data_IF_775849193391
#
_entry.id   IF_775849193391
#
_cell.length_a   1.000
_cell.length_b   1.000
_cell.length_c   1.000
_cell.angle_alpha   90.00
_cell.angle_beta   90.00
_cell.angle_gamma   90.00
#
_symmetry.space_group_name_H-M   'P 1'
#
loop_
_entity.id
_entity.type
_entity.pdbx_description
1 polymer ?
#
# COMPACT_ATOMS: atom_id res chain seq x y z
N UNK A 1 -3.21 -15.35 -69.37
CA UNK A 1 -2.19 -16.00 -68.60
C UNK A 1 -1.91 -14.28 -67.47
N UNK A 2 -2.72 -13.31 -66.82
CA UNK A 2 -2.22 -11.94 -66.89
C UNK A 2 -2.55 -12.02 -64.95
N UNK A 3 -2.01 -12.96 -64.16
CA UNK A 3 -2.55 -13.03 -62.62
C UNK A 3 -1.01 -12.75 -62.07
N UNK A 4 -0.01 -12.67 -63.03
CA UNK A 4 1.41 -12.65 -62.32
C UNK A 4 2.25 -11.30 -61.80
N UNK A 5 1.79 -10.33 -62.71
CA UNK A 5 2.41 -8.97 -62.71
C UNK A 5 1.88 -7.85 -61.29
N UNK A 6 0.90 -8.22 -61.17
CA UNK A 6 0.18 -7.82 -59.92
C UNK A 6 0.48 -7.75 -58.55
N UNK A 7 0.92 -9.84 -58.47
CA UNK A 7 1.03 -9.39 -57.10
C UNK A 7 2.45 -9.51 -56.71
N UNK A 8 3.38 -9.01 -57.72
CA UNK A 8 4.74 -9.05 -57.63
C UNK A 8 4.82 -7.31 -56.90
N UNK A 9 3.60 -6.49 -57.63
CA UNK A 9 3.80 -5.60 -57.32
C UNK A 9 3.07 -4.62 -55.62
N UNK A 10 2.04 -5.98 -55.27
CA UNK A 10 1.77 -5.35 -54.29
C UNK A 10 2.39 -5.94 -53.55
N UNK A 11 3.44 -6.43 -53.34
CA UNK A 11 4.50 -7.21 -52.23
C UNK A 11 5.83 -6.25 -51.91
N UNK A 12 5.71 -5.55 -52.77
CA UNK A 12 7.19 -4.84 -53.04
C UNK A 12 6.67 -3.11 -52.36
N UNK A 13 5.44 -3.18 -52.13
CA UNK A 13 4.80 -1.72 -51.82
C UNK A 13 4.49 -1.97 -50.18
N UNK A 14 3.43 -3.30 -50.18
CA UNK A 14 3.96 -3.56 -48.66
C UNK A 14 5.46 -3.65 -47.58
N UNK A 15 6.41 -3.86 -48.26
CA UNK A 15 7.49 -4.10 -47.39
C UNK A 15 8.14 -2.60 -47.03
N UNK A 16 7.63 -1.63 -47.97
CA UNK A 16 8.04 -0.35 -47.99
C UNK A 16 7.47 0.28 -47.12
N UNK A 17 6.00 0.33 -46.82
CA UNK A 17 5.02 0.87 -45.79
C UNK A 17 5.95 -0.11 -44.61
N UNK A 18 6.55 -1.16 -44.15
CA UNK A 18 7.17 -1.27 -43.10
C UNK A 18 8.14 -0.65 -42.79
N UNK A 19 9.03 -0.06 -43.64
CA UNK A 19 10.11 0.67 -43.49
C UNK A 19 10.17 2.23 -43.70
N UNK A 20 8.78 2.67 -42.96
CA UNK A 20 8.46 3.94 -43.17
C UNK A 20 8.26 4.24 -41.80
N UNK A 21 8.25 3.16 -40.67
CA UNK A 21 8.59 3.40 -39.55
C UNK A 21 10.15 3.38 -39.02
N UNK A 22 10.91 4.35 -39.43
CA UNK A 22 12.06 4.89 -38.99
C UNK A 22 11.87 5.99 -38.30
N UNK A 23 10.60 5.53 -37.19
CA UNK A 23 10.40 5.79 -35.75
C UNK A 23 11.37 6.03 -34.90
N UNK A 24 11.66 7.00 -34.02
CA UNK A 24 11.99 7.69 -33.05
C UNK A 24 12.31 6.17 -31.97
N UNK A 25 13.79 5.95 -31.60
CA UNK A 25 13.23 5.21 -30.29
C UNK A 25 12.66 4.88 -29.81
N UNK A 26 11.87 3.72 -29.22
CA UNK A 26 10.44 4.22 -28.76
C UNK A 26 10.92 3.81 -26.94
N UNK A 27 12.19 3.47 -26.88
CA UNK A 27 13.11 3.74 -25.06
C UNK A 27 13.01 5.50 -25.39
N UNK A 28 14.03 5.76 -25.99
CA UNK A 28 14.19 7.41 -25.73
C UNK A 28 12.81 7.96 -25.92
N UNK A 29 12.02 7.85 -25.93
CA UNK A 29 10.64 8.59 -26.41
C UNK A 29 9.81 7.93 -24.61
N UNK A 30 10.01 6.90 -24.18
CA UNK A 30 9.78 6.57 -23.01
C UNK A 30 10.39 7.11 -22.08
N UNK A 31 11.81 7.35 -22.37
CA UNK A 31 12.89 8.23 -21.29
C UNK A 31 12.55 9.24 -21.06
N UNK A 32 12.59 10.11 -22.51
CA UNK A 32 12.09 11.87 -22.33
C UNK A 32 10.66 11.98 -21.46
N UNK A 33 9.58 10.96 -21.62
CA UNK A 33 8.51 11.32 -21.18
C UNK A 33 8.20 11.14 -19.65
N UNK A 34 9.33 10.06 -19.19
CA UNK A 34 9.17 9.65 -17.77
C UNK A 34 10.03 10.89 -16.76
N UNK A 35 11.28 11.05 -17.70
CA UNK A 35 12.05 12.14 -17.22
C UNK A 35 11.71 13.52 -17.49
N UNK A 36 10.77 13.87 -18.18
CA UNK A 36 10.62 15.50 -18.51
C UNK A 36 9.99 16.22 -17.47
N UNK A 37 10.59 17.00 -16.82
CA UNK A 37 10.09 17.91 -16.03
C UNK A 37 9.48 19.27 -16.62
N UNK A 38 8.85 19.21 -17.66
CA UNK A 38 8.06 20.55 -17.98
C UNK A 38 6.44 20.39 -17.42
N UNK A 39 6.80 20.24 -16.16
CA UNK A 39 5.39 20.75 -14.74
C UNK A 39 5.21 22.11 -15.07
N UNK A 40 5.54 22.94 -15.98
CA UNK A 40 4.75 24.18 -16.24
C UNK A 40 3.64 23.88 -17.06
N UNK A 41 3.26 22.24 -17.30
CA UNK A 41 1.93 22.40 -17.92
C UNK A 41 0.83 21.81 -16.88
N UNK A 42 1.20 21.05 -16.13
CA UNK A 42 0.62 20.28 -14.70
C UNK A 42 1.39 20.52 -13.55
N UNK A 43 0.22 21.22 -12.59
CA UNK A 43 0.85 21.42 -11.26
C UNK A 43 -0.14 20.55 -10.61
N UNK A 44 -1.13 19.97 -10.64
CA UNK A 44 -1.56 18.49 -10.01
C UNK A 44 -1.63 17.05 -11.00
N UNK A 45 -2.30 16.07 -10.04
CA UNK A 45 -2.77 14.75 -10.47
C UNK A 45 -3.17 13.87 -9.70
N UNK A 46 -4.35 13.01 -10.56
CA UNK A 46 -5.29 12.48 -9.62
C UNK A 46 -4.06 11.07 -9.80
N UNK A 47 -4.64 10.14 -9.01
CA UNK A 47 -4.21 8.89 -8.35
C UNK A 47 -5.14 7.87 -8.06
N UNK A 48 -4.90 6.67 -8.51
CA UNK A 48 -5.89 5.40 -8.04
C UNK A 48 -4.43 4.27 -7.76
N UNK A 49 -5.31 3.66 -6.62
CA UNK A 49 -4.09 2.42 -6.45
C UNK A 49 -5.08 1.55 -5.95
N UNK A 50 -4.87 0.21 -6.43
CA UNK A 50 -5.52 -1.01 -6.01
C UNK A 50 -4.44 -2.66 -6.57
N UNK A 51 -5.08 -3.38 -5.67
CA UNK A 51 -5.04 -4.77 -5.55
C UNK A 51 -6.01 -4.99 -6.94
N UNK A 52 -5.15 -5.62 -8.19
CA UNK A 52 -6.08 -6.31 -8.99
C UNK A 52 -6.33 -8.27 -8.45
N UNK A 53 -5.04 -8.48 -7.92
CA UNK A 53 -5.24 -9.63 -7.77
C UNK A 53 -4.07 -9.63 -6.64
N UNK A 54 -5.02 -10.87 -6.41
CA UNK A 54 -3.67 -11.64 -4.52
C UNK A 54 -4.52 -13.20 -4.59
N UNK A 55 -3.02 -13.86 -4.77
CA UNK A 55 -3.23 -15.16 -4.55
C UNK A 55 -2.60 -15.13 -3.55
N UNK A 56 -2.96 -16.75 -2.25
CA UNK A 56 -1.91 -17.44 -1.58
C UNK A 56 -2.35 -18.69 -1.17
N UNK A 57 -1.44 -20.02 -1.46
CA UNK A 57 -1.71 -20.89 -1.56
C UNK A 57 -0.57 -21.88 -0.71
N UNK A 58 -0.84 -21.73 0.35
CA UNK A 58 -0.13 -22.23 1.73
C UNK A 58 -1.47 -23.02 2.44
N UNK A 59 -0.41 -24.18 2.93
CA UNK A 59 -1.82 -25.40 3.25
C UNK A 59 -1.84 -24.85 5.12
N UNK A 60 -1.02 -23.92 5.70
CA UNK A 60 -1.43 -23.48 7.45
C UNK A 60 -2.60 -22.00 7.01
N UNK A 61 -3.34 -22.29 7.75
CA UNK A 61 -4.33 -20.77 7.73
C UNK A 61 -5.31 -21.12 6.50
N UNK A 62 -5.16 -21.83 5.40
CA UNK A 62 -5.25 -21.54 4.32
C UNK A 62 -6.40 -21.04 3.65
N UNK A 63 -8.00 -21.14 4.21
CA UNK A 63 -9.02 -20.83 4.40
C UNK A 63 -9.33 -19.27 4.66
N UNK A 64 -8.50 -19.14 6.32
CA UNK A 64 -8.57 -17.61 6.61
C UNK A 64 -7.95 -16.47 5.68
N UNK A 65 -6.67 -17.06 5.36
CA UNK A 65 -6.00 -16.31 4.41
C UNK A 65 -6.15 -16.09 3.16
N UNK A 66 -7.17 -17.07 2.59
CA UNK A 66 -7.71 -16.92 1.44
C UNK A 66 -8.96 -16.02 1.21
N UNK A 67 -9.90 -15.97 2.11
CA UNK A 67 -10.70 -15.09 2.82
C UNK A 67 -10.05 -13.49 3.01
N UNK A 68 -9.22 -13.41 3.56
CA UNK A 68 -8.50 -12.38 3.71
C UNK A 68 -7.90 -11.63 2.60
N UNK A 69 -7.29 -12.48 1.89
CA UNK A 69 -7.18 -12.14 0.91
C UNK A 69 -7.96 -11.69 -0.21
N UNK A 70 -9.02 -12.25 -0.08
CA UNK A 70 -10.40 -12.02 -0.85
C UNK A 70 -10.56 -10.45 -1.13
N UNK A 71 -10.39 -9.85 0.52
CA UNK A 71 -11.27 -8.98 0.87
C UNK A 71 -10.48 -7.60 0.80
N UNK A 72 -8.84 -8.57 0.65
CA UNK A 72 -7.76 -7.14 0.51
C UNK A 72 -7.59 -6.69 -1.04
N UNK A 73 -8.29 -7.45 -2.02
CA UNK A 73 -8.49 -6.86 -3.27
C UNK A 73 -9.57 -5.82 -3.95
N UNK A 74 -10.74 -5.93 -2.88
CA UNK A 74 -11.37 -5.00 -2.76
C UNK A 74 -10.61 -3.54 -2.65
N UNK A 75 -9.68 -3.09 -2.04
CA UNK A 75 -8.87 -2.27 -1.21
C UNK A 75 -8.84 -1.22 -2.40
N UNK A 76 -8.66 -0.04 -2.29
CA UNK A 76 -8.21 0.81 -3.18
C UNK A 76 -7.51 2.58 -2.16
N UNK A 77 -6.78 3.34 -3.07
CA UNK A 77 -6.44 4.13 -2.94
C UNK A 77 -6.10 5.11 -3.73
N UNK A 78 -7.38 5.86 -3.49
CA UNK A 78 -7.66 6.79 -4.50
C UNK A 78 -7.23 8.44 -4.18
N UNK A 79 -6.58 9.46 -4.89
CA UNK A 79 -6.43 11.02 -4.28
C UNK A 79 -5.97 11.73 -5.41
N UNK A 80 -5.80 12.72 -5.11
CA UNK A 80 -4.85 13.79 -5.44
C UNK A 80 -4.00 14.82 -5.11
N UNK A 81 -3.00 14.90 -5.76
CA UNK A 81 -2.23 15.87 -5.20
C UNK A 81 -2.63 17.55 -6.43
N UNK A 82 -1.94 18.49 -5.08
CA UNK A 82 -1.59 19.66 -6.09
C UNK A 82 -0.62 20.86 -5.29
N UNK A 83 0.07 21.43 -6.11
CA UNK A 83 1.26 21.97 -6.54
C UNK A 83 1.01 23.75 -6.81
N UNK A 84 1.42 24.55 -5.96
CA UNK A 84 1.56 26.30 -5.90
C UNK A 84 2.93 26.07 -5.73
N UNK A 85 4.06 26.08 -6.98
CA UNK A 85 5.58 26.80 -6.90
C UNK A 85 5.47 27.89 -6.39
N UNK A 86 4.67 28.92 -6.92
CA UNK A 86 4.97 30.49 -6.54
C UNK A 86 4.71 30.79 -5.40
N UNK A 87 3.85 30.18 -4.75
CA UNK A 87 3.39 30.15 -3.43
C UNK A 87 4.31 28.93 -1.92
N UNK A 88 4.77 27.89 -2.84
CA UNK A 88 5.28 27.04 -2.53
C UNK A 88 4.31 26.49 -1.23
N UNK A 89 3.47 25.84 -1.68
CA UNK A 89 2.50 25.08 -0.98
C UNK A 89 1.55 23.96 -2.00
N UNK A 90 1.91 22.75 -1.32
CA UNK A 90 0.89 21.79 -1.61
C UNK A 90 -0.22 21.13 -0.68
N UNK A 91 -1.32 20.43 -1.21
CA UNK A 91 -2.31 19.75 -1.12
C UNK A 91 -1.97 18.60 -1.54
N UNK A 92 -2.61 17.67 -0.68
CA UNK A 92 -2.99 16.29 -1.14
C UNK A 92 -4.30 15.69 -0.55
N UNK A 93 -5.20 15.04 -1.49
CA UNK A 93 -6.19 14.32 -0.67
C UNK A 93 -6.41 12.91 -1.01
N UNK A 94 -6.58 12.01 0.06
CA UNK A 94 -6.04 11.05 -0.17
C UNK A 94 -7.69 10.18 0.55
N UNK A 95 -8.48 9.05 -0.11
CA UNK A 95 -9.18 8.55 0.42
C UNK A 95 -9.07 6.73 0.38
N UNK A 96 -8.76 5.79 1.18
CA UNK A 96 -8.33 4.89 1.60
C UNK A 96 -9.47 3.75 1.52
N UNK A 97 -10.30 3.08 0.80
CA UNK A 97 -11.60 2.39 0.15
C UNK A 97 -11.13 0.52 1.37
N UNK A 98 -11.39 0.65 2.35
CA UNK A 98 -10.76 -0.03 3.26
C UNK A 98 -12.07 -0.97 3.82
N UNK A 99 -12.51 -2.22 3.49
CA UNK A 99 -13.38 -3.52 3.73
C UNK A 99 -14.77 -2.29 3.69
N UNK A 100 -15.11 -2.11 2.77
CA UNK A 100 -16.28 -0.80 2.03
C UNK A 100 -16.45 0.05 2.85
N UNK A 101 -15.66 0.58 3.91
CA UNK A 101 -15.32 1.90 4.31
C UNK A 101 -14.70 3.10 3.67
N UNK A 102 -14.93 4.03 3.92
CA UNK A 102 -13.58 5.27 3.16
C UNK A 102 -13.37 6.00 4.37
N UNK A 103 -12.09 5.94 3.89
CA UNK A 103 -10.88 6.73 5.30
C UNK A 103 -10.34 7.64 4.51
N UNK A 104 -11.26 9.16 4.23
CA UNK A 104 -10.48 10.75 3.68
C UNK A 104 -9.28 11.02 4.77
N UNK A 105 -8.24 11.28 4.05
CA UNK A 105 -7.21 11.81 4.27
C UNK A 105 -6.76 12.90 3.57
N UNK A 106 -6.87 14.75 4.39
CA UNK A 106 -6.37 15.60 3.48
C UNK A 106 -5.17 16.19 4.02
N UNK A 107 -4.02 16.41 3.69
CA UNK A 107 -2.68 17.36 3.72
C UNK A 107 -2.87 18.19 3.29
N UNK A 108 -2.21 19.82 3.89
CA UNK A 108 -2.04 21.09 3.23
C UNK A 108 -0.51 21.42 3.91
N UNK A 109 0.01 22.29 3.16
CA UNK A 109 1.50 22.18 3.97
C UNK A 109 2.49 23.45 2.88
N UNK A 110 3.41 23.96 3.54
CA UNK A 110 4.13 25.04 2.91
C UNK A 110 5.72 24.70 3.39
N UNK A 111 6.81 24.92 2.91
CA UNK A 111 8.06 24.53 3.63
C UNK A 111 8.67 24.76 4.89
N UNK A 112 7.47 25.66 5.71
CA UNK A 112 7.55 25.57 7.33
C UNK A 112 6.43 25.22 7.93
N UNK A 113 5.36 24.47 7.22
CA UNK A 113 4.07 23.93 8.01
C UNK A 113 3.31 23.19 7.70
N UNK A 114 3.23 22.22 7.92
CA UNK A 114 2.39 21.08 7.57
C UNK A 114 1.19 20.37 8.23
N UNK A 115 0.08 20.76 7.68
CA UNK A 115 -0.82 20.61 8.74
C UNK A 115 -1.96 19.35 7.83
N UNK A 116 -2.89 18.13 8.75
CA UNK A 116 -3.48 16.89 8.43
C UNK A 116 -5.16 17.65 8.83
N UNK A 117 -5.97 17.39 7.81
CA UNK A 117 -7.46 17.45 8.53
C UNK A 117 -8.29 15.80 9.48
N UNK A 118 -8.84 16.54 10.03
CA UNK A 118 -9.86 15.72 11.38
C UNK A 118 -10.65 14.82 10.40
N UNK A 119 -10.60 14.75 9.14
CA UNK A 119 -11.83 14.41 8.42
C UNK A 119 -11.66 12.70 8.63
N UNK A 120 -9.85 12.40 8.90
CA UNK A 120 -9.89 10.99 9.17
C UNK A 120 -11.10 10.09 10.26
N UNK A 121 -11.20 10.96 11.32
CA UNK A 121 -11.91 10.36 12.60
C UNK A 121 -13.05 9.75 12.38
N UNK A 122 -13.69 10.34 11.67
CA UNK A 122 -15.06 10.09 11.33
C UNK A 122 -15.07 8.66 10.47
N UNK A 123 -14.07 8.49 9.57
CA UNK A 123 -13.86 7.47 8.64
C UNK A 123 -13.41 6.19 9.54
N UNK A 124 -12.35 6.20 10.59
CA UNK A 124 -11.88 5.67 11.60
C UNK A 124 -13.16 5.21 12.50
N UNK A 125 -14.01 5.63 12.76
CA UNK A 125 -15.27 5.61 13.34
C UNK A 125 -16.41 4.04 12.89
N UNK A 126 -16.53 5.13 11.27
CA UNK A 126 -17.36 4.17 10.49
C UNK A 126 -16.43 3.24 10.55
N UNK A 127 -15.26 2.36 9.71
CA UNK A 127 -14.72 1.41 10.18
C UNK A 127 -14.44 0.84 11.53
N UNK A 128 -14.21 0.74 12.83
CA UNK A 128 -14.63 0.73 14.12
C UNK A 128 -15.88 -0.28 13.84
N UNK A 129 -16.95 0.79 13.47
CA UNK A 129 -18.06 0.13 13.38
C UNK A 129 -18.21 -1.05 12.86
N UNK A 130 -18.20 -1.14 11.69
CA UNK A 130 -17.80 -2.12 10.88
C UNK A 130 -17.40 -3.33 11.23
N UNK A 131 -16.22 -3.24 11.93
CA UNK A 131 -15.93 -4.59 13.09
C UNK A 131 -16.79 -5.09 14.35
N UNK A 132 -17.53 -4.36 14.40
CA UNK A 132 -18.38 -4.34 15.77
C UNK A 132 -18.19 -3.75 16.72
N UNK A 133 -17.14 -2.74 16.83
CA UNK A 133 -16.62 -1.89 17.52
C UNK A 133 -17.32 -0.69 17.71
N UNK A 134 -18.33 -0.86 18.73
CA UNK A 134 -19.52 0.52 18.45
C UNK A 134 -18.56 1.59 19.32
N UNK A 135 -17.76 2.58 18.87
CA UNK A 135 -17.18 3.89 19.07
C UNK A 135 -18.05 4.70 19.23
N UNK A 136 -19.17 5.90 19.58
CA UNK A 136 -19.10 6.87 19.39
C UNK A 136 -18.75 7.97 19.86
N UNK A 137 -18.46 9.28 18.70
CA UNK A 137 -17.94 10.49 19.82
C UNK A 137 -19.22 11.05 20.13
N UNK A 138 -19.11 11.99 20.75
CA UNK A 138 -20.17 12.97 21.40
C UNK A 138 -20.18 13.67 20.06
N UNK A 139 -21.82 14.21 19.83
CA UNK A 139 -21.81 15.23 19.27
C UNK A 139 -21.51 16.72 19.29
N UNK A 140 -20.64 16.99 20.30
CA UNK A 140 -19.58 18.15 20.73
C UNK A 140 -18.46 17.84 20.07
N UNK A 141 -17.69 16.71 20.21
CA UNK A 141 -16.29 16.68 19.71
C UNK A 141 -16.18 15.84 18.24
N UNK A 142 -17.92 15.76 17.75
CA UNK A 142 -17.52 15.29 16.38
C UNK A 142 -17.45 17.32 15.83
N UNK A 143 -18.48 18.11 16.26
CA UNK A 143 -18.55 19.63 16.17
C UNK A 143 -17.02 19.95 16.04
N UNK A 144 -16.25 19.55 17.72
CA UNK A 144 -15.12 20.20 17.44
C UNK A 144 -13.98 19.84 16.37
N UNK A 145 -14.31 18.70 16.13
CA UNK A 145 -13.23 18.12 14.74
C UNK A 145 -13.93 18.93 13.14
N UNK A 146 -15.08 19.24 13.25
CA UNK A 146 -15.42 19.19 11.80
C UNK A 146 -14.58 20.54 11.12
N UNK A 147 -13.92 19.99 9.91
CA UNK A 147 -13.12 21.09 9.08
C UNK A 147 -11.90 21.62 9.97
N UNK A 148 -11.53 20.98 10.95
CA UNK A 148 -10.07 21.50 11.52
C UNK A 148 -9.50 20.83 10.51
N UNK A 149 -7.96 21.33 11.48
CA UNK A 149 -6.73 20.48 10.78
C UNK A 149 -5.95 20.57 12.29
N UNK A 150 -4.92 19.60 12.35
CA UNK A 150 -4.12 19.26 13.09
C UNK A 150 -2.75 19.89 12.34
N UNK A 151 -2.00 20.55 13.35
CA UNK A 151 -0.52 20.79 12.82
C UNK A 151 0.35 19.70 13.12
N UNK A 152 0.78 18.79 11.89
CA UNK A 152 1.62 17.51 12.56
C UNK A 152 2.87 17.93 12.93
N UNK A 153 3.50 19.38 13.34
CA UNK A 153 4.79 19.15 13.71
C UNK A 153 4.58 19.52 15.29
N UNK A 154 3.36 19.65 15.94
CA UNK A 154 2.87 19.60 17.33
C UNK A 154 2.41 18.19 17.60
N UNK A 155 1.47 18.03 16.91
CA UNK A 155 0.59 16.59 17.15
C UNK A 155 1.31 15.44 16.86
N UNK A 156 2.71 15.69 16.83
CA UNK A 156 3.84 14.35 16.37
C UNK A 156 4.00 13.31 17.24
N UNK A 157 4.02 13.18 18.26
CA UNK A 157 4.09 12.69 19.88
C UNK A 157 3.10 11.81 20.05
N UNK A 158 1.51 12.34 19.71
CA UNK A 158 -0.07 12.20 19.43
C UNK A 158 -0.29 10.96 18.73
N UNK A 159 -0.21 11.66 17.01
CA UNK A 159 -0.07 10.56 16.15
C UNK A 159 0.91 9.23 15.69
N UNK A 160 1.99 9.37 16.40
CA UNK A 160 2.79 8.23 16.01
C UNK A 160 3.40 7.81 17.73
N UNK A 161 3.01 6.49 18.04
CA UNK A 161 3.82 5.81 19.20
C UNK A 161 5.41 5.94 19.53
N UNK A 162 6.01 6.76 18.65
CA UNK A 162 7.36 7.02 18.67
C UNK A 162 7.69 8.31 19.15
N UNK A 163 8.90 8.71 19.31
CA UNK A 163 9.10 9.99 19.33
C UNK A 163 9.48 10.45 18.18
N UNK A 164 9.30 11.35 17.39
CA UNK A 164 9.17 12.02 15.93
C UNK A 164 10.37 12.79 16.52
N UNK A 165 11.65 12.51 15.96
CA UNK A 165 13.20 13.13 16.13
C UNK A 165 12.51 14.64 15.23
N UNK A 166 12.49 15.40 16.85
CA UNK A 166 12.51 16.97 16.21
C UNK A 166 13.13 17.61 15.33
N UNK A 167 14.58 16.37 15.31
CA UNK A 167 15.35 17.32 14.45
C UNK A 167 15.55 17.26 13.05
N UNK A 168 14.72 16.08 12.48
CA UNK A 168 14.39 15.60 11.31
C UNK A 168 13.06 16.63 11.04
N UNK A 169 13.79 17.87 10.50
CA UNK A 169 12.78 18.35 9.15
C UNK A 169 12.84 17.64 7.90
N UNK A 170 11.72 16.91 8.06
CA UNK A 170 11.74 15.96 6.53
C UNK A 170 11.87 16.32 5.32
N UNK A 171 11.36 17.28 5.32
CA UNK A 171 11.07 18.11 3.70
C UNK A 171 12.25 19.67 3.67
N UNK A 172 12.94 20.10 4.99
CA UNK A 172 13.10 21.20 4.29
C UNK A 172 14.50 20.77 3.69
N UNK A 173 15.39 20.68 3.16
CA UNK A 173 16.32 19.88 2.20
C UNK A 173 16.20 19.11 0.90
N UNK A 174 14.75 18.36 0.74
CA UNK A 174 14.06 17.53 -0.23
C UNK A 174 13.40 18.65 -1.14
N UNK A 175 13.68 19.61 -1.35
CA UNK A 175 12.92 20.34 -2.54
C UNK A 175 12.85 19.43 -3.61
N UNK A 176 11.20 19.36 -4.11
CA UNK A 176 11.28 18.61 -5.80
C UNK A 176 12.65 18.43 -6.71
N UNK A 177 13.31 17.78 -6.34
CA UNK A 177 14.72 17.71 -7.00
C UNK A 177 14.61 17.24 -9.01
N UNK A 178 14.11 18.13 -9.29
CA UNK A 178 14.16 18.07 -10.99
C UNK A 178 14.55 16.63 -11.10
N UNK A 179 14.47 15.89 -11.08
CA UNK A 179 15.39 14.55 -11.69
C UNK A 179 15.84 14.14 -12.96
N UNK A 180 15.19 15.16 -13.69
CA UNK A 180 16.55 15.29 -15.36
C UNK A 180 17.53 16.14 -15.06
N UNK A 181 17.55 17.01 -13.86
CA UNK A 181 18.73 18.06 -13.92
C UNK A 181 19.72 17.12 -13.15
N UNK A 182 19.46 16.51 -11.93
CA UNK A 182 20.25 15.58 -11.30
C UNK A 182 21.32 14.01 -11.56
N UNK A 183 22.20 14.19 -11.26
CA UNK A 183 22.55 12.85 -11.41
C UNK A 183 22.40 11.71 -11.44
N UNK A 184 21.49 11.64 -10.43
CA UNK A 184 20.65 10.10 -10.27
C UNK A 184 19.89 10.39 -11.54
N UNK A 185 18.89 10.85 -11.96
CA UNK A 185 18.13 10.49 -13.00
C UNK A 185 18.59 10.65 -14.70
N UNK A 186 19.85 11.45 -14.43
CA UNK A 186 20.73 11.71 -16.05
C UNK A 186 21.29 9.68 -15.93
N UNK A 187 21.59 9.55 -14.41
CA UNK A 187 22.46 7.91 -14.73
C UNK A 187 21.21 6.74 -15.23
N UNK A 188 20.09 7.09 -14.74
CA UNK A 188 18.58 6.27 -14.46
C UNK A 188 18.30 6.19 -15.95
N UNK A 189 18.31 7.31 -16.66
CA UNK A 189 18.81 7.68 -17.82
C UNK A 189 18.72 6.82 -18.63
N UNK A 190 20.36 6.97 -18.99
CA UNK A 190 20.96 6.18 -19.58
C UNK A 190 21.12 4.34 -19.00
N UNK A 191 21.28 4.37 -18.04
CA UNK A 191 20.68 2.54 -17.62
C UNK A 191 19.34 2.07 -18.11
N UNK A 192 18.46 2.75 -18.57
CA UNK A 192 16.98 2.77 -19.41
C UNK A 192 17.50 2.94 -20.46
N UNK A 193 18.17 3.38 -21.22
CA UNK A 193 18.42 3.71 -22.64
C UNK A 193 19.46 2.69 -23.11
N UNK A 194 19.99 1.53 -22.13
CA UNK A 194 20.74 0.54 -22.30
C UNK A 194 20.16 -0.73 -22.21
N UNK A 195 18.63 -0.77 -22.12
CA UNK A 195 17.68 -2.18 -22.03
C UNK A 195 17.90 -2.34 -23.66
N UNK A 196 17.03 -3.31 -23.56
CA UNK A 196 16.65 -3.72 -25.11
C UNK A 196 16.08 -3.20 -25.67
N UNK A 197 16.14 -2.43 -26.81
CA UNK A 197 14.97 -2.26 -27.59
C UNK A 197 13.85 -2.58 -28.07
N UNK A 198 13.81 -3.73 -28.04
CA UNK A 198 12.27 -3.93 -28.37
C UNK A 198 11.34 -4.60 -27.48
N UNK A 199 12.06 -3.92 -25.68
CA UNK A 199 11.16 -4.52 -24.88
C UNK A 199 10.54 -3.20 -24.75
N UNK A 200 10.46 -2.03 -25.81
CA UNK A 200 9.35 -0.83 -25.40
C UNK A 200 8.66 -0.97 -26.81
N UNK A 201 7.52 -1.09 -26.12
CA UNK A 201 6.43 -1.20 -27.20
C UNK A 201 5.82 -0.09 -27.09
N UNK A 202 5.24 0.53 -28.48
CA UNK A 202 4.09 1.92 -28.72
C UNK A 202 3.49 1.47 -29.80
N UNK A 203 2.34 1.91 -29.18
CA UNK A 203 0.98 1.74 -29.86
C UNK A 203 0.12 2.80 -29.94
N UNK A 204 -0.14 3.91 -31.00
CA UNK A 204 -0.67 5.20 -31.08
C UNK A 204 0.58 6.56 -30.00
N UNK A 205 0.03 6.65 -28.87
CA UNK A 205 0.31 7.61 -28.20
C UNK A 205 0.90 7.35 -26.92
N UNK A 206 0.87 5.24 -26.61
CA UNK A 206 1.19 4.84 -25.75
C UNK A 206 2.17 4.01 -25.39
N UNK A 207 3.68 4.66 -25.15
CA UNK A 207 4.56 3.44 -24.58
C UNK A 207 4.57 2.55 -23.58
N UNK A 208 4.72 1.36 -24.09
CA UNK A 208 4.90 0.60 -22.51
C UNK A 208 6.01 -0.45 -22.63
N UNK A 209 7.00 -0.25 -21.30
CA UNK A 209 7.86 -1.09 -21.08
C UNK A 209 7.43 -2.06 -19.59
N UNK A 210 7.57 -3.49 -20.19
CA UNK A 210 7.97 -4.29 -18.61
C UNK A 210 9.25 -4.33 -17.70
N UNK A 211 9.52 -3.55 -17.28
CA UNK A 211 10.92 -3.85 -16.24
C UNK A 211 10.97 -4.98 -15.59
N UNK A 212 11.43 -6.10 -15.74
CA UNK A 212 11.98 -7.26 -15.41
C UNK A 212 12.86 -7.32 -13.86
N UNK A 213 12.33 -8.57 -13.03
CA UNK A 213 13.34 -8.54 -11.96
C UNK A 213 14.60 -8.32 -12.12
N UNK A 214 15.04 -8.50 -13.28
CA UNK A 214 16.72 -8.61 -13.66
C UNK A 214 17.27 -7.22 -13.82
N UNK A 215 16.32 -6.21 -14.98
CA UNK A 215 16.34 -4.83 -15.09
C UNK A 215 15.96 -3.84 -13.47
N UNK A 216 15.39 -4.26 -12.81
CA UNK A 216 14.77 -3.82 -11.60
C UNK A 216 16.15 -3.86 -10.73
N UNK A 217 16.67 -5.39 -10.19
CA UNK A 217 17.96 -5.21 -10.05
C UNK A 217 19.06 -4.52 -10.38
N UNK A 218 19.34 -4.48 -11.66
CA UNK A 218 20.28 -3.18 -11.92
C UNK A 218 19.98 -1.92 -11.55
N UNK A 219 18.60 -1.37 -11.74
CA UNK A 219 18.45 0.21 -11.32
C UNK A 219 18.78 0.07 -9.69
N UNK A 220 18.68 -0.82 -8.70
CA UNK A 220 18.87 -0.29 -7.94
C UNK A 220 20.45 -0.68 -7.37
N UNK A 221 21.11 -1.67 -8.07
CA UNK A 221 22.40 -1.16 -8.19
C UNK A 221 22.92 -0.55 -8.28
N UNK A 222 22.51 0.48 -9.63
CA UNK A 222 22.80 1.90 -9.76
C UNK A 222 22.47 3.10 -9.15
N UNK A 223 21.59 3.24 -8.34
CA UNK A 223 21.57 3.82 -7.32
C UNK A 223 21.95 3.78 -6.32
N UNK A 224 22.44 2.36 -5.86
CA UNK A 224 23.67 2.38 -4.69
C UNK A 224 24.82 2.57 -5.02
N UNK A 225 25.21 2.39 -6.37
CA UNK A 225 26.16 3.18 -7.06
C UNK A 225 26.46 4.53 -6.85
N UNK A 226 25.66 5.11 -7.55
CA UNK A 226 25.32 6.81 -7.67
C UNK A 226 25.31 7.30 -5.92
N UNK A 227 24.72 7.05 -5.11
CA UNK A 227 24.73 7.35 -3.79
C UNK A 227 26.01 6.73 -2.95
N UNK A 228 26.66 5.75 -3.26
CA UNK A 228 27.98 5.50 -2.36
C UNK A 228 29.16 6.95 -2.87
N UNK A 229 28.48 7.84 -3.89
CA UNK A 229 29.53 9.03 -3.99
C UNK A 229 29.83 9.57 -2.99
N UNK A 230 28.05 10.25 -1.84
CA UNK A 230 28.16 10.43 -0.57
C UNK A 230 29.04 10.07 0.13
N UNK A 231 29.50 10.81 0.94
CA UNK A 231 29.92 10.14 2.42
C UNK A 231 29.62 9.20 3.02
N UNK A 232 28.05 10.55 3.15
CA UNK A 232 27.46 10.22 4.78
C UNK A 232 26.18 8.83 4.33
N UNK A 233 25.96 8.75 3.02
CA UNK A 233 25.66 7.24 2.29
C UNK A 233 25.84 6.27 3.03
N UNK A 234 27.48 6.19 2.42
CA UNK A 234 28.42 5.09 3.03
C UNK A 234 28.17 4.41 4.14
N UNK A 235 27.82 5.95 5.23
CA UNK A 235 27.75 5.19 7.19
C UNK A 235 26.66 5.30 7.46
N UNK A 236 25.66 5.49 6.83
CA UNK A 236 23.96 5.06 7.02
C UNK A 236 23.96 3.72 6.93
N UNK A 237 22.44 3.67 7.57
CA UNK A 237 22.20 2.31 7.60
C UNK A 237 21.84 1.55 5.90
N UNK A 238 21.34 3.06 5.42
CA UNK A 238 20.43 2.76 4.49
C UNK A 238 21.72 2.34 3.11
N UNK A 239 22.97 1.67 3.42
CA UNK A 239 23.36 1.23 2.02
C UNK A 239 23.58 0.32 2.79
N UNK A 240 23.00 -0.38 3.87
CA UNK A 240 23.02 -1.91 3.82
C UNK A 240 21.70 -2.06 3.93
N UNK A 241 20.35 -1.74 4.04
CA UNK A 241 19.23 -1.94 3.75
C UNK A 241 19.29 -2.16 1.89
N UNK A 242 19.75 -1.21 1.50
CA UNK A 242 19.49 -1.20 -0.10
C UNK A 242 20.37 -2.73 -0.84
N UNK A 243 21.54 -3.16 -0.14
CA UNK A 243 22.28 -4.25 -0.19
C UNK A 243 21.38 -5.43 -0.14
N UNK A 244 21.09 -5.39 1.54
CA UNK A 244 19.92 -6.49 2.02
C UNK A 244 18.28 -6.70 0.71
N UNK A 245 18.04 -5.29 0.63
CA UNK A 245 16.69 -5.26 -0.47
C UNK A 245 16.95 -5.93 -1.56
N UNK A 246 18.63 -5.37 -2.22
CA UNK A 246 18.80 -6.40 -3.59
C UNK A 246 19.11 -7.70 -3.66
N UNK A 247 19.51 -8.37 -2.59
CA UNK A 247 20.28 -9.81 -2.08
C UNK A 247 18.34 -10.65 -1.76
N UNK A 248 17.53 -10.23 -1.06
CA UNK A 248 16.58 -10.88 -1.06
C UNK A 248 15.61 -10.85 -2.14
N UNK A 249 15.52 -9.44 -2.86
CA UNK A 249 15.06 -9.41 -4.44
C UNK A 249 15.34 -10.85 -4.80
N UNK A 250 17.37 -10.76 -5.05
CA UNK A 250 17.72 -12.20 -5.39
C UNK A 250 17.69 -13.26 -5.05
N UNK A 251 17.53 -13.81 -4.04
CA UNK A 251 16.96 -14.87 -3.56
C UNK A 251 15.32 -14.93 -3.11
N UNK A 252 14.45 -14.52 -2.75
CA UNK A 252 13.20 -15.11 -1.84
C UNK A 252 12.04 -14.62 -2.90
N UNK A 253 12.51 -13.70 -3.85
CA UNK A 253 11.18 -13.33 -5.23
C UNK A 253 11.68 -14.03 -6.37
N UNK A 254 10.67 -15.01 -6.55
CA UNK A 254 10.78 -15.82 -8.36
C UNK A 254 10.10 -14.73 -8.83
N UNK A 255 9.31 -13.86 -9.22
CA UNK A 255 9.23 -12.86 -10.19
C UNK A 255 9.10 -11.35 -9.51
N UNK A 256 9.86 -10.51 -10.30
CA UNK A 256 8.65 -9.11 -9.73
C UNK A 256 8.77 -8.16 -11.26
N UNK A 257 7.69 -7.76 -11.73
CA UNK A 257 7.63 -6.95 -13.20
C UNK A 257 6.84 -5.76 -12.49
N UNK A 258 7.55 -4.47 -13.54
CA UNK A 258 7.09 -3.48 -13.05
C UNK A 258 6.23 -3.35 -14.55
N UNK A 259 5.27 -3.53 -15.22
CA UNK A 259 4.94 -2.72 -16.48
C UNK A 259 4.25 -0.87 -15.92
N UNK A 260 5.31 -0.32 -17.40
CA UNK A 260 5.04 1.26 -17.31
C UNK A 260 4.65 0.89 -18.56
N UNK A 261 3.28 1.56 -18.31
CA UNK A 261 3.00 2.44 -19.74
C UNK A 261 2.89 4.19 -19.70
N UNK A 262 3.18 4.83 -20.50
CA UNK A 262 2.81 6.59 -20.40
C UNK A 262 2.32 7.15 -21.90
N UNK A 263 1.14 7.57 -21.83
CA UNK A 263 0.53 8.14 -22.30
C UNK A 263 0.99 10.15 -22.89
N UNK A 264 1.94 9.76 -24.37
CA UNK A 264 2.78 10.80 -24.75
C UNK A 264 2.07 12.23 -24.53
N UNK A 265 0.62 12.15 -24.96
CA UNK A 265 -0.01 13.10 -25.61
C UNK A 265 -0.29 13.47 -23.79
N UNK A 266 -1.13 13.07 -22.92
CA UNK A 266 -1.72 13.43 -21.47
C UNK A 266 -0.62 13.27 -20.08
N UNK A 267 0.55 12.43 -20.46
CA UNK A 267 1.60 12.59 -19.56
C UNK A 267 0.61 11.38 -18.51
N UNK A 268 -0.46 11.04 -18.86
CA UNK A 268 -1.02 9.95 -17.75
C UNK A 268 0.11 9.05 -17.54
N UNK A 269 0.28 8.04 -16.85
CA UNK A 269 1.05 7.00 -16.61
C UNK A 269 0.32 5.28 -15.53
N UNK A 270 0.40 4.71 -16.17
CA UNK A 270 -0.50 3.56 -15.64
C UNK A 270 0.98 2.40 -15.26
N UNK A 271 0.77 1.90 -13.92
CA UNK A 271 2.37 1.11 -13.39
C UNK A 271 1.22 0.12 -13.01
N UNK A 272 1.53 -1.35 -13.37
CA UNK A 272 1.12 -2.76 -12.84
C UNK A 272 2.15 -3.26 -12.20
N UNK A 273 2.13 -3.46 -11.41
CA UNK A 273 3.84 -4.25 -10.52
C UNK A 273 3.01 -5.77 -10.06
N UNK A 274 3.65 -6.56 -10.67
CA UNK A 274 3.39 -8.34 -10.33
C UNK A 274 4.72 -8.84 -9.59
N UNK A 275 4.37 -9.28 -8.43
CA UNK A 275 4.98 -10.11 -7.54
C UNK A 275 4.88 -11.43 -7.23
N UNK A 276 5.52 -12.54 -7.27
CA UNK A 276 5.41 -13.60 -7.21
C UNK A 276 6.39 -14.28 -5.39
N UNK A 277 6.11 -15.06 -4.98
CA UNK A 277 7.43 -15.41 -3.87
C UNK A 277 7.01 -16.51 -3.76
N UNK A 278 7.76 -17.89 -3.53
CA UNK A 278 7.92 -19.05 -3.11
C UNK A 278 8.47 -19.20 -1.74
N UNK A 279 7.72 -19.94 -0.82
CA UNK A 279 8.74 -20.22 0.78
C UNK A 279 9.76 -21.53 0.39
N UNK A 280 9.93 -21.92 1.28
CA UNK A 280 11.21 -22.99 1.43
C UNK A 280 9.96 -24.37 1.83
N UNK A 281 8.69 -23.99 2.03
CA UNK A 281 7.65 -24.85 2.17
C UNK A 281 6.44 -25.38 1.03
N UNK A 282 7.03 -24.81 -0.16
CA UNK A 282 6.23 -24.04 -1.56
C UNK A 282 4.64 -23.90 -1.30
N UNK A 283 4.64 -23.26 -0.50
CA UNK A 283 3.53 -22.26 0.04
C UNK A 283 3.94 -21.03 -1.02
N UNK A 284 3.04 -20.56 -2.13
CA UNK A 284 3.07 -19.42 -2.90
C UNK A 284 2.46 -17.92 -2.74
N UNK A 285 2.89 -17.44 -2.71
CA UNK A 285 1.83 -15.93 -3.00
C UNK A 285 2.49 -15.29 -4.32
N UNK A 286 1.06 -14.81 -4.74
CA UNK A 286 1.19 -13.64 -6.16
C UNK A 286 0.35 -12.84 -5.93
N UNK A 287 0.88 -11.31 -6.06
CA UNK A 287 0.03 -10.13 -5.98
C UNK A 287 0.16 -9.66 -7.66
N UNK A 288 -0.83 -8.97 -7.59
CA UNK A 288 -0.95 -7.76 -8.69
C UNK A 288 -1.47 -6.35 -8.59
N UNK A 289 -0.88 -5.48 -8.17
CA UNK A 289 -0.88 -4.00 -8.10
C UNK A 289 -0.70 -3.18 -9.24
N UNK A 290 -1.88 -2.59 -9.26
CA UNK A 290 -1.93 -1.30 -10.10
C UNK A 290 -2.43 0.36 -9.67
N UNK A 291 -1.10 1.16 -10.73
CA UNK A 291 -1.37 2.71 -10.16
C UNK A 291 -1.46 3.40 -11.34
N UNK A 292 -2.33 4.12 -11.06
CA UNK A 292 -2.46 4.75 -12.27
C UNK A 292 -2.37 6.33 -11.83
N UNK A 293 -2.08 7.22 -12.64
CA UNK A 293 -1.77 8.83 -12.43
C UNK A 293 -2.22 9.47 -13.87
N UNK A 294 -2.89 10.29 -13.46
CA UNK A 294 -3.59 11.48 -14.64
C UNK A 294 -3.38 12.69 -13.79
N UNK A 295 -1.81 13.24 -14.97
CA UNK A 295 -1.55 14.75 -14.24
C UNK A 295 -2.90 15.39 -14.91
N UNK A 296 -2.88 16.69 -14.22
CA UNK A 296 -4.16 17.66 -13.75
C UNK A 296 -3.29 19.25 -13.84
N UNK A 297 -4.48 20.17 -14.63
CA UNK A 297 -4.12 21.72 -14.41
C UNK A 297 -4.70 22.28 -13.75
N UNK A 298 -4.24 22.49 -11.92
CA UNK A 298 -5.04 23.35 -11.05
C UNK A 298 -4.89 24.89 -11.25
N UNK A 299 -5.47 25.14 -11.25
CA UNK A 299 -5.93 26.99 -10.99
C UNK A 299 -6.19 27.31 -9.79
N UNK A 300 -6.88 26.56 -8.60
CA UNK A 300 -7.34 26.47 -7.71
C UNK A 300 -6.04 27.19 -6.31
N UNK A 301 -6.50 28.38 -5.47
CA UNK A 301 -5.33 28.72 -4.83
C UNK A 301 -5.69 27.74 -4.05
N UNK A 302 -5.05 26.95 -3.40
CA UNK A 302 -3.93 26.32 -2.05
C UNK A 302 -4.37 26.78 -0.95
N UNK A 303 -4.78 26.51 0.15
CA UNK A 303 -5.33 27.51 1.03
C UNK A 303 -4.67 26.88 2.68
N UNK A 304 -3.66 27.69 3.25
CA UNK A 304 -3.39 27.31 4.23
C UNK A 304 -4.44 27.16 5.38
N UNK A 305 -4.60 26.25 6.62
CA UNK A 305 -5.38 26.54 7.44
C UNK A 305 -4.84 28.19 8.80
N UNK A 306 -6.04 28.54 8.74
CA UNK A 306 -5.77 29.66 10.01
C UNK A 306 -5.58 28.86 11.44
N UNK A 307 -4.81 29.71 12.39
CA UNK A 307 -5.14 29.69 13.95
C UNK A 307 -6.43 29.13 14.36
N UNK A 308 -7.35 29.66 13.33
CA UNK A 308 -9.24 28.54 14.17
C UNK A 308 -9.39 27.66 13.30
N UNK A 309 -8.58 27.33 12.29
CA UNK A 309 -9.16 25.95 11.92
C UNK A 309 -8.11 25.33 12.23
N UNK A 310 -6.75 25.43 13.15
CA UNK A 310 -6.52 24.05 13.78
C UNK A 310 -7.13 24.05 15.30
N UNK A 311 -6.82 22.48 15.54
CA UNK A 311 -7.05 21.79 16.77
C UNK A 311 -6.20 21.96 17.68
N UNK A 312 -6.03 21.93 19.07
CA UNK A 312 -4.61 22.34 19.96
C UNK A 312 -4.89 20.55 20.49
N UNK A 313 -3.42 20.66 20.49
CA UNK A 313 -3.24 18.80 20.92
C UNK A 313 -4.11 18.43 21.89
N UNK A 314 -4.00 19.16 23.09
CA UNK A 314 -4.57 18.94 24.22
C UNK A 314 -6.03 18.76 23.97
N UNK A 315 -6.91 18.97 22.91
CA UNK A 315 -8.53 18.71 22.82
C UNK A 315 -8.24 17.88 21.74
N UNK A 316 -7.32 17.68 20.84
CA UNK A 316 -7.25 16.30 20.18
C UNK A 316 -7.42 14.98 20.59
N UNK A 317 -6.55 15.15 22.15
CA UNK A 317 -5.89 14.17 22.77
C UNK A 317 -6.86 13.87 24.09
N UNK A 318 -7.96 14.64 24.26
CA UNK A 318 -9.30 14.58 25.00
C UNK A 318 -10.02 13.39 23.96
N UNK A 319 -10.19 13.98 22.85
CA UNK A 319 -11.13 13.36 22.02
C UNK A 319 -10.43 12.33 21.65
N UNK A 320 -9.22 11.80 21.54
CA UNK A 320 -8.72 10.63 21.10
C UNK A 320 -8.90 9.44 21.88
N UNK A 321 -8.71 9.97 23.18
CA UNK A 321 -8.67 9.40 24.62
C UNK A 321 -9.78 8.70 24.90
N UNK A 322 -10.75 9.32 24.57
CA UNK A 322 -12.31 9.03 24.35
C UNK A 322 -12.22 7.99 23.70
N UNK A 323 -11.95 7.91 22.39
CA UNK A 323 -11.99 6.30 21.32
C UNK A 323 -11.41 4.82 21.86
N UNK A 324 -9.84 5.42 22.64
CA UNK A 324 -9.09 4.34 23.25
C UNK A 324 -9.63 4.01 24.58
N UNK A 325 -10.41 4.82 24.89
CA UNK A 325 -10.36 4.15 26.51
C UNK A 325 -9.53 4.51 27.20
N UNK A 326 -8.65 4.96 26.58
CA UNK A 326 -7.33 5.54 28.05
C UNK A 326 -7.97 7.08 28.42
N UNK A 327 -8.56 7.00 29.69
CA UNK A 327 -9.38 8.12 30.50
C UNK A 327 -7.72 8.52 31.07
N UNK A 328 -7.86 10.00 30.70
CA UNK A 328 -6.42 10.67 31.54
C UNK A 328 -6.27 10.61 32.39
N UNK A 329 -5.95 9.68 33.63
CA UNK A 329 -5.29 9.75 35.12
C UNK A 329 -4.20 9.66 34.91
N UNK A 330 -3.22 10.88 35.77
CA UNK A 330 -2.18 11.02 36.51
C UNK A 330 -1.09 9.40 36.94
N UNK A 331 -1.31 8.99 36.04
CA UNK A 331 -0.44 7.49 36.31
C UNK A 331 0.39 7.19 35.52
N UNK A 332 1.42 7.20 35.90
CA UNK A 332 2.48 6.80 34.79
C UNK A 332 2.19 5.76 34.08
N UNK A 333 1.96 5.34 33.04
CA UNK A 333 1.73 4.04 32.26
C UNK A 333 3.01 3.88 31.45
N UNK A 334 4.22 4.05 32.41
CA UNK A 334 5.35 3.35 31.85
C UNK A 334 4.51 1.99 31.00
N UNK A 335 4.80 2.03 29.39
CA UNK A 335 4.76 0.73 28.52
C UNK A 335 5.86 0.15 28.95
N UNK A 336 5.75 -0.63 29.74
CA UNK A 336 6.99 -2.20 29.62
C UNK A 336 6.61 -2.83 28.88
N UNK A 337 7.30 -3.61 27.74
CA UNK A 337 6.87 -4.38 26.92
C UNK A 337 6.22 -5.88 27.71
N UNK A 338 5.28 -5.72 28.37
CA UNK A 338 4.42 -6.87 28.85
C UNK A 338 2.95 -7.44 27.97
N UNK A 339 3.77 -8.55 27.31
CA UNK A 339 3.03 -9.29 26.26
C UNK A 339 1.24 -9.50 27.11
N UNK A 340 0.29 -8.77 26.03
CA UNK A 340 -1.02 -9.00 27.03
C UNK A 340 -1.49 -10.27 27.54
N UNK A 341 -1.58 -10.30 28.55
CA UNK A 341 -2.31 -11.39 28.84
C UNK A 341 -3.48 -11.75 28.46
N UNK A 342 -4.10 -12.19 27.78
CA UNK A 342 -5.67 -12.61 27.57
C UNK A 342 -6.35 -12.76 28.77
N UNK A 343 -6.20 -13.75 29.07
CA UNK A 343 -6.81 -14.60 30.34
C UNK A 343 -8.14 -13.89 30.63
N UNK A 344 -7.75 -12.56 31.16
CA UNK A 344 -8.74 -11.53 31.87
C UNK A 344 -10.42 -11.84 31.04
N UNK A 345 -9.88 -11.89 29.15
CA UNK A 345 -11.11 -11.66 28.10
C UNK A 345 -11.63 -12.67 27.67
N UNK A 346 -11.53 -13.99 28.94
CA UNK A 346 -12.13 -15.55 28.68
C UNK A 346 -13.29 -15.42 29.66
N UNK A 347 -13.75 -13.95 30.68
CA UNK A 347 -14.55 -13.74 31.16
C UNK A 347 -15.49 -12.68 31.05
N UNK A 348 -15.40 -11.88 30.04
CA UNK A 348 -16.45 -10.81 29.56
C UNK A 348 -17.28 -10.90 28.53
N UNK A 349 -18.50 -10.82 29.32
CA UNK A 349 -19.52 -11.43 28.52
C UNK A 349 -20.27 -11.13 27.20
N UNK A 350 -19.60 -9.49 26.70
CA UNK A 350 -19.86 -9.01 25.46
C UNK A 350 -18.64 -9.85 24.83
N UNK A 351 -18.29 -10.25 25.18
CA UNK A 351 -16.62 -10.34 23.85
C UNK A 351 -16.93 -12.01 23.96
N UNK A 352 -17.95 -12.72 25.26
CA UNK A 352 -18.52 -14.40 24.92
C UNK A 352 -19.06 -15.06 23.83
N UNK A 353 -20.35 -13.87 23.80
CA UNK A 353 -21.27 -13.42 22.67
C UNK A 353 -19.96 -13.95 21.21
N UNK A 354 -19.58 -13.53 21.01
CA UNK A 354 -19.01 -13.14 19.78
C UNK A 354 -17.85 -14.68 19.37
N UNK A 355 -16.89 -14.99 20.44
CA UNK A 355 -16.04 -15.99 20.81
C UNK A 355 -17.57 -17.06 20.40
N UNK A 356 -18.63 -17.09 20.93
CA UNK A 356 -19.54 -18.43 21.11
C UNK A 356 -20.00 -17.85 19.40
N UNK A 357 -19.98 -17.23 18.67
CA UNK A 357 -20.46 -17.25 17.13
C UNK A 357 -19.22 -17.65 16.38
N UNK A 358 -17.85 -17.01 16.46
CA UNK A 358 -17.20 -17.78 15.97
C UNK A 358 -16.91 -19.23 15.97
N UNK A 359 -16.74 -19.39 17.51
CA UNK A 359 -16.87 -21.46 17.90
C UNK A 359 -17.92 -22.07 17.08
N UNK A 360 -19.24 -21.86 16.88
CA UNK A 360 -20.25 -22.30 15.98
C UNK A 360 -20.03 -22.31 14.79
N UNK A 361 -19.35 -21.58 14.11
CA UNK A 361 -18.56 -21.20 12.78
C UNK A 361 -17.69 -22.21 12.64
N UNK A 362 -17.03 -21.96 13.34
CA UNK A 362 -15.64 -23.69 13.59
C UNK A 362 -16.36 -24.88 13.66
N UNK A 363 -17.28 -25.40 14.69
CA UNK A 363 -18.08 -26.61 14.62
C UNK A 363 -18.79 -26.58 13.34
N UNK A 364 -19.70 -26.08 12.62
CA UNK A 364 -20.13 -26.33 11.30
C UNK A 364 -18.89 -26.61 10.22
N UNK A 365 -17.81 -25.99 10.29
CA UNK A 365 -16.83 -26.47 9.14
C UNK A 365 -16.24 -27.66 9.73
N UNK A 366 -15.47 -28.33 10.98
CA UNK A 366 -15.80 -29.55 11.01
C UNK A 366 -16.39 -30.54 10.84
N UNK A 367 -17.76 -30.05 11.49
CA UNK A 367 -19.16 -31.37 10.58
C UNK A 367 -19.38 -31.48 9.78
N UNK A 368 -18.59 -30.47 8.43
CA UNK A 368 -18.96 -30.60 7.03
C UNK A 368 -17.97 -31.26 6.44
N UNK A 369 -17.00 -31.41 7.28
CA UNK A 369 -15.52 -32.23 6.63
C UNK A 369 -14.18 -33.06 8.06
N UNK A 370 -15.32 -33.95 8.52
CA UNK A 370 -14.91 -34.85 9.43
C UNK A 370 -13.90 -35.70 8.88
N UNK A 371 -13.76 -35.88 7.79
CA UNK A 371 -11.98 -36.33 7.06
C UNK A 371 -10.80 -35.50 7.19
N UNK A 372 -11.12 -33.84 7.55
CA UNK A 372 -9.76 -33.44 7.59
C UNK A 372 -9.46 -33.50 8.75
N UNK A 373 -10.56 -33.75 9.79
CA UNK A 373 -9.81 -34.09 11.55
C UNK A 373 -9.22 -35.28 11.86
N UNK A 374 -7.63 -35.09 11.80
CA UNK A 374 -6.50 -36.13 12.24
C UNK A 374 -6.48 -35.88 13.83
N UNK A 375 -6.24 -37.28 14.51
CA UNK A 375 -5.71 -37.09 15.79
C UNK A 375 -4.87 -36.39 16.22
N UNK A 376 -3.37 -35.92 15.60
CA UNK A 376 -2.94 -35.23 15.54
C UNK A 376 -3.27 -33.63 15.41
N UNK A 377 -3.98 -33.10 14.38
CA UNK A 377 -4.84 -31.57 14.30
C UNK A 377 -5.92 -31.53 15.82
N UNK A 378 -6.36 -32.56 15.77
CA UNK A 378 -7.73 -32.46 16.96
C UNK A 378 -6.72 -32.04 18.02
N UNK A 379 -5.35 -32.72 18.57
CA UNK A 379 -5.00 -32.63 20.11
C UNK A 379 -4.07 -30.97 20.14
N UNK A 380 -4.12 -30.41 18.78
CA UNK A 380 -3.61 -29.44 18.37
C UNK A 380 -4.49 -28.41 18.60
N UNK A 381 -5.38 -28.28 17.99
CA UNK A 381 -6.77 -27.55 18.21
C UNK A 381 -7.08 -27.60 19.76
N UNK A 382 -7.30 -28.23 20.42
CA UNK A 382 -7.30 -28.45 22.05
C UNK A 382 -6.65 -27.91 23.05
N UNK A 383 -5.40 -27.66 22.34
CA UNK A 383 -4.04 -27.42 23.30
C UNK A 383 -4.30 -25.41 23.03
N UNK A 384 -4.66 -25.27 22.04
CA UNK A 384 -4.19 -24.11 21.43
C UNK A 384 -5.99 -23.43 22.18
N UNK A 385 -6.53 -24.12 21.96
CA UNK A 385 -7.86 -23.23 22.18
C UNK A 385 -8.60 -23.29 23.97
N UNK A 386 -7.44 -23.64 24.60
CA UNK A 386 -7.44 -23.79 26.20
C UNK A 386 -6.76 -22.00 26.11
N UNK A 387 -6.05 -21.52 25.55
CA UNK A 387 -5.68 -20.19 26.24
C UNK A 387 -6.60 -19.24 25.49
N UNK A 388 -7.86 -19.24 24.85
CA UNK A 388 -8.79 -18.88 23.80
C UNK A 388 -10.51 -18.95 24.60
N UNK A 389 -10.49 -19.83 24.66
CA UNK A 389 -12.32 -20.34 24.77
C UNK A 389 -12.26 -20.71 26.67
N UNK A 390 -13.50 -20.65 27.40
CA UNK A 390 -13.73 -21.17 28.35
C UNK A 390 -14.39 -22.56 28.86
N UNK A 391 -14.63 -22.97 29.92
CA UNK A 391 -14.49 -24.59 29.76
C UNK A 391 -15.92 -24.97 28.80
N UNK A 392 -16.66 -24.25 28.85
CA UNK A 392 -18.05 -24.68 28.09
C UNK A 392 -18.03 -24.21 26.79
N UNK A 393 -17.06 -23.62 26.16
CA UNK A 393 -16.80 -23.99 24.71
C UNK A 393 -15.83 -24.98 24.50
N UNK A 394 -14.98 -25.06 25.63
CA UNK A 394 -14.08 -26.25 25.60
C UNK A 394 -15.06 -27.85 24.95
N UNK A 395 -15.82 -27.67 25.74
CA UNK A 395 -16.41 -28.55 25.94
C UNK A 395 -16.77 -28.77 24.69
N UNK A 396 -17.55 -27.90 23.71
CA UNK A 396 -18.51 -28.13 22.72
C UNK A 396 -17.58 -27.94 21.61
N UNK A 397 -16.31 -27.46 21.17
CA UNK A 397 -15.20 -27.82 20.64
C UNK A 397 -14.88 -28.87 20.99
N UNK A 398 -14.21 -30.03 21.98
CA UNK A 398 -14.69 -31.21 21.85
C UNK A 398 -15.44 -32.20 21.34
N UNK A 399 -16.54 -31.81 21.66
CA UNK A 399 -17.68 -32.87 21.36
C UNK A 399 -17.44 -33.23 19.24
N UNK A 400 -17.48 -31.41 19.22
CA UNK A 400 -17.45 -31.71 17.55
C UNK A 400 -16.09 -32.33 16.92
N UNK A 401 -15.38 -31.82 17.38
CA UNK A 401 -13.62 -32.87 17.48
C UNK A 401 -13.76 -34.63 17.02
N UNK A 402 -14.20 -34.71 18.44
CA UNK A 402 -14.28 -36.26 18.13
C UNK A 402 -15.36 -36.92 17.33
N UNK A 403 -16.67 -36.34 17.64
CA UNK A 403 -17.55 -36.50 16.51
C UNK A 403 -17.05 -36.62 14.98
N UNK A 404 -16.26 -35.54 14.92
CA UNK A 404 -15.63 -35.72 13.57
C UNK A 404 -14.73 -36.68 13.35
N UNK A 405 -13.63 -37.51 14.66
CA UNK A 405 -12.59 -38.53 14.14
C UNK A 405 -13.23 -40.06 14.27
N UNK A 406 -14.47 -39.88 14.91
CA UNK A 406 -15.60 -40.65 14.70
C UNK A 406 -16.30 -41.33 13.67
N UNK A 407 -16.72 -40.38 13.01
CA UNK A 407 -16.90 -40.41 11.73
C UNK A 407 -16.00 -39.87 10.69
N UNK A 408 -14.36 -39.93 10.64
CA UNK A 408 -13.61 -40.50 9.64
C UNK A 408 -12.65 -41.82 9.65
N UNK A 409 -13.28 -42.75 10.59
CA UNK A 409 -12.77 -44.16 10.89
C UNK A 409 -13.74 -44.77 10.21
N UNK A 410 -14.50 -45.35 9.12
CA UNK A 410 -15.14 -45.53 8.53
C UNK A 410 -14.57 -45.77 6.80
#
# INVERSE_FOLDING_TARGET
>A
MKVKKYLLGIITSVVILLLAACGSDPRKEFTNTMFSSKGQEYNAASFEMKIKDLTYDGDEGGAYVKMFASQLKDMSIDGSYAVDEKKDTVEMEITANLFGEKLPFQFVGNKENYYMSTSFVSGLLDLANSFGYPFELSKSDLNKLKGKYIDIAEAGDTLSSGELDKKTKPLKDKTFVNMEESKMGSEMKKLIESFDKDSFKKDKDVITHTFTKKEIIRMMEKIDEVAKEDKDYKKSDDAIEMKDAIKSLKKDMDKMDIKVSINQKTKAFDTEIAIAATDEDAASMTMVMAISVKPQKNSAKIKIPSKKEIISQDELEEILAEITGTISDDSDFELEDDIYDYSDLKDDPDMQELIDAQLDAMIEQIEANPSAVTEAKANEAREEAKEIFNDKQMKKLNEALDKALEAGTI
#
